data_IF_900488510174
#
_entry.id   IF_900488510174
#
_cell.length_a   1.000
_cell.length_b   1.000
_cell.length_c   1.000
_cell.angle_alpha   90.00
_cell.angle_beta   90.00
_cell.angle_gamma   90.00
#
_symmetry.space_group_name_H-M   'P 1'
#
loop_
_entity.id
_entity.type
_entity.pdbx_description
1 polymer ?
#
# COMPACT_ATOMS: atom_id res chain seq x y z
N UNK A 1 -20.81 11.97 0.85
CA UNK A 1 -19.28 12.56 1.21
C UNK A 1 -18.84 13.54 -0.16
N UNK A 2 -17.96 14.84 0.23
CA UNK A 2 -17.98 15.45 -1.47
C UNK A 2 -16.83 14.91 -1.92
N UNK A 3 -17.11 14.61 -3.45
CA UNK A 3 -15.56 14.44 -4.04
C UNK A 3 -14.75 15.16 -4.18
N UNK A 4 -13.56 15.27 -4.34
CA UNK A 4 -12.24 16.13 -4.41
C UNK A 4 -12.93 17.21 -5.22
N UNK A 5 -13.31 17.06 -6.44
CA UNK A 5 -13.69 18.03 -7.63
C UNK A 5 -14.99 19.04 -6.97
N UNK A 6 -15.63 18.29 -5.82
CA UNK A 6 -16.71 19.25 -6.13
C UNK A 6 -16.42 20.25 -4.18
N UNK A 7 -15.09 19.96 -4.02
CA UNK A 7 -14.41 20.35 -2.51
C UNK A 7 -13.99 22.19 -2.98
N UNK A 8 -14.60 23.12 -2.19
CA UNK A 8 -14.15 24.49 -2.56
C UNK A 8 -12.36 24.49 -1.78
N UNK A 9 -11.64 25.36 -2.31
CA UNK A 9 -10.53 25.84 -2.14
C UNK A 9 -10.20 25.97 -0.50
N UNK A 10 -10.73 26.42 0.48
CA UNK A 10 -10.95 26.12 1.38
C UNK A 10 -10.87 24.89 2.27
N UNK A 11 -11.78 23.92 1.57
CA UNK A 11 -12.22 22.94 2.31
C UNK A 11 -10.88 21.72 1.75
N UNK A 12 -10.47 22.05 0.33
CA UNK A 12 -8.97 21.24 -0.11
C UNK A 12 -8.17 22.10 0.95
N UNK A 13 -7.81 23.06 1.43
CA UNK A 13 -6.54 22.76 2.08
C UNK A 13 -6.76 22.98 3.32
N UNK A 14 -8.04 22.54 4.09
CA UNK A 14 -8.28 21.63 5.58
C UNK A 14 -8.23 20.55 5.09
N UNK A 15 -8.57 19.61 4.31
CA UNK A 15 -7.95 18.36 3.98
C UNK A 15 -6.47 18.16 3.78
N UNK A 16 -5.69 18.79 3.05
CA UNK A 16 -4.38 18.62 3.11
C UNK A 16 -3.72 18.88 4.25
N UNK A 17 -4.24 20.02 4.99
CA UNK A 17 -3.76 20.21 6.25
C UNK A 17 -3.82 19.06 7.34
N UNK A 18 -5.53 18.59 7.33
CA UNK A 18 -5.53 17.01 8.02
C UNK A 18 -4.68 15.91 7.33
N UNK A 19 -4.54 15.83 6.58
CA UNK A 19 -3.56 14.97 5.67
C UNK A 19 -1.58 15.08 6.02
N UNK A 20 -1.35 16.58 6.42
CA UNK A 20 -0.07 16.89 6.91
C UNK A 20 -0.40 16.12 8.07
N UNK A 21 -1.25 15.91 9.16
CA UNK A 21 -1.05 15.91 10.40
C UNK A 21 -1.18 14.70 10.94
N UNK A 22 -1.92 13.54 9.50
CA UNK A 22 -2.15 12.43 9.47
C UNK A 22 -0.56 12.07 9.80
N UNK A 23 0.26 10.87 11.04
CA UNK A 23 1.33 11.11 11.15
C UNK A 23 1.75 10.08 9.74
N UNK A 24 1.39 9.81 8.72
CA UNK A 24 1.96 8.69 7.73
C UNK A 24 3.64 8.68 8.02
N UNK A 25 4.41 9.01 9.31
CA UNK A 25 5.64 8.80 9.33
C UNK A 25 5.75 7.18 10.47
N UNK A 26 4.84 6.15 10.67
CA UNK A 26 4.99 5.25 10.49
C UNK A 26 5.46 4.95 9.37
N UNK A 27 7.16 4.30 8.96
CA UNK A 27 7.34 3.62 8.27
C UNK A 27 6.48 2.61 8.38
N UNK A 28 5.97 1.99 6.81
CA UNK A 28 5.24 1.31 6.58
C UNK A 28 5.94 0.02 7.25
N UNK A 29 5.50 -1.06 7.62
CA UNK A 29 6.24 -1.82 8.60
C UNK A 29 7.60 -2.67 7.44
N UNK A 30 8.70 -1.59 8.32
CA UNK A 30 10.23 -1.83 7.68
C UNK A 30 10.78 -3.34 8.17
N UNK A 31 10.06 -4.13 9.13
CA UNK A 31 9.82 -5.26 9.52
C UNK A 31 9.84 -6.24 8.20
N UNK A 32 10.58 -6.88 7.59
CA UNK A 32 11.12 -7.84 7.65
C UNK A 32 10.18 -9.09 8.21
N UNK A 33 9.21 -10.36 8.25
CA UNK A 33 8.44 -11.18 9.10
C UNK A 33 9.84 -11.79 9.05
N UNK A 34 9.78 -12.70 10.32
CA UNK A 34 10.47 -13.54 10.33
C UNK A 34 10.92 -14.54 9.89
N UNK A 35 9.72 -15.24 9.04
CA UNK A 35 9.94 -15.96 7.77
C UNK A 35 10.68 -15.26 6.40
N UNK A 36 10.74 -14.06 6.50
CA UNK A 36 11.62 -13.23 5.36
C UNK A 36 10.79 -12.59 4.57
N UNK A 37 9.73 -12.58 4.98
CA UNK A 37 8.10 -11.80 4.03
C UNK A 37 8.64 -10.55 4.23
N UNK A 38 8.16 -9.65 3.21
CA UNK A 38 8.30 -7.89 4.02
C UNK A 38 6.81 -7.48 2.78
N UNK A 39 6.64 -6.63 2.83
CA UNK A 39 5.93 -5.69 1.98
C UNK A 39 6.36 -4.80 1.45
N UNK A 40 6.08 -4.25 0.14
CA UNK A 40 6.50 -3.38 -1.13
C UNK A 40 5.67 -2.76 -1.82
N UNK A 41 5.99 -1.77 -1.74
CA UNK A 41 5.45 -0.62 -3.15
C UNK A 41 5.88 -1.09 -4.82
N UNK A 42 4.86 -1.67 -5.35
CA UNK A 42 4.94 -2.21 -6.84
C UNK A 42 4.51 -0.99 -7.74
N UNK A 43 5.62 -0.61 -8.31
CA UNK A 43 4.89 0.60 -9.12
C UNK A 43 4.16 0.43 -10.52
N UNK A 44 4.74 -0.74 -10.99
CA UNK A 44 3.76 -1.18 -12.45
C UNK A 44 2.21 -1.52 -11.71
N UNK A 45 2.13 -2.10 -10.69
CA UNK A 45 0.64 -2.46 -10.00
C UNK A 45 0.30 -1.33 -9.53
N UNK A 46 0.89 -0.09 -9.03
CA UNK A 46 0.69 0.44 -8.44
C UNK A 46 -0.01 0.60 -6.78
N UNK A 47 0.15 -0.18 -5.99
CA UNK A 47 -0.44 -1.19 -5.16
C UNK A 47 0.84 -1.27 -4.39
N UNK A 48 0.56 -2.08 -2.75
CA UNK A 48 1.12 -2.97 -2.20
C UNK A 48 1.06 -4.28 -2.53
N UNK A 49 2.56 -5.10 -2.34
CA UNK A 49 2.43 -6.36 -2.93
C UNK A 49 3.34 -6.69 -1.57
N UNK A 50 3.03 -8.26 -0.83
CA UNK A 50 3.58 -9.04 -0.46
C UNK A 50 5.25 -9.63 -0.78
N UNK A 51 6.16 -9.56 -0.62
CA UNK A 51 7.67 -10.04 -1.21
C UNK A 51 7.80 -11.46 -0.14
N UNK A 52 7.81 -12.58 -0.99
CA UNK A 52 8.27 -13.53 0.27
C UNK A 52 10.39 -13.84 -0.33
N UNK A 53 10.46 -14.92 0.65
CA UNK A 53 12.24 -14.35 0.77
C UNK A 53 12.55 -15.34 -0.82
N UNK A 54 11.69 -15.62 -1.52
CA UNK A 54 12.21 -16.33 -2.65
C UNK A 54 11.97 -15.37 -4.01
N UNK A 55 11.57 -14.31 -3.35
CA UNK A 55 11.20 -12.87 -4.34
C UNK A 55 9.69 -13.15 -5.07
N UNK A 56 8.77 -14.18 -5.00
CA UNK A 56 7.27 -14.07 -5.38
C UNK A 56 6.45 -13.08 -4.68
N UNK A 57 5.92 -12.28 -5.70
CA UNK A 57 5.50 -10.97 -5.37
C UNK A 57 3.75 -11.02 -5.41
N UNK A 58 2.71 -10.67 -4.43
CA UNK A 58 2.00 -11.01 -4.41
C UNK A 58 0.87 -10.20 -3.83
N UNK A 59 0.03 -9.29 -4.70
CA UNK A 59 -0.86 -8.09 -4.36
C UNK A 59 -1.48 -8.03 -2.92
N UNK A 60 -1.61 -7.45 -2.34
CA UNK A 60 -2.26 -7.02 -0.98
C UNK A 60 -3.41 -6.02 -0.89
N UNK A 61 -4.35 -6.65 -1.05
CA UNK A 61 -5.90 -5.48 -0.03
C UNK A 61 -6.14 -5.17 1.35
N UNK A 62 -6.33 -4.20 1.47
CA UNK A 62 -6.34 -3.67 2.92
C UNK A 62 -8.37 -4.21 3.41
N UNK A 63 -8.30 -5.53 3.66
CA UNK A 63 -9.16 -6.32 4.04
C UNK A 63 -9.82 -6.19 6.04
N UNK A 64 -10.61 -5.62 5.90
CA UNK A 64 -11.22 -5.09 7.73
C UNK A 64 -9.72 -4.64 8.46
N UNK A 65 -9.13 -3.65 7.82
CA UNK A 65 -7.90 -3.27 8.53
C UNK A 65 -6.49 -4.34 8.30
N UNK A 66 -6.61 -5.44 7.75
CA UNK A 66 -5.67 -6.19 7.59
C UNK A 66 -5.29 -6.42 6.10
N UNK A 67 -3.88 -6.41 6.01
CA UNK A 67 -3.46 -6.73 4.45
C UNK A 67 -3.38 -8.22 4.36
N UNK A 68 -4.36 -8.41 3.37
CA UNK A 68 -4.39 -9.73 2.43
C UNK A 68 -4.32 -9.85 1.60
N UNK A 69 -3.59 -11.25 0.96
CA UNK A 69 -3.28 -11.81 -0.90
C UNK A 69 -4.69 -11.06 -0.81
N UNK A 70 -4.63 -10.70 -2.53
CA UNK A 70 -5.78 -10.58 -3.39
C UNK A 70 -5.92 -11.97 -3.71
N UNK A 71 -6.73 -12.35 -3.54
CA UNK A 71 -7.18 -13.67 -4.36
C UNK A 71 -7.33 -14.06 -5.61
N UNK A 72 -8.31 -12.91 -5.69
CA UNK A 72 -8.15 -12.79 -7.38
C UNK A 72 -7.54 -12.26 -7.96
N UNK A 73 -6.52 -11.50 -7.35
CA UNK A 73 -5.69 -10.77 -8.75
C UNK A 73 -4.31 -11.76 -8.09
N UNK A 74 -4.18 -12.83 -8.02
CA UNK A 74 -3.16 -13.59 -8.12
C UNK A 74 -2.48 -13.80 -9.18
N UNK A 75 -1.65 -12.42 -9.82
CA UNK A 75 -0.37 -13.12 -10.87
C UNK A 75 0.95 -12.77 -10.20
N UNK A 76 1.45 -14.29 -9.31
CA UNK A 76 2.77 -14.62 -9.32
C UNK A 76 3.73 -13.78 -10.13
N UNK A 77 3.82 -12.70 -10.03
CA UNK A 77 5.48 -12.41 -10.92
C UNK A 77 6.55 -12.82 -9.89
N UNK A 78 7.27 -13.82 -10.31
CA UNK A 78 8.70 -13.92 -10.52
C UNK A 78 9.46 -12.62 -10.17
N UNK A 79 10.09 -11.90 -9.00
CA UNK A 79 10.88 -10.83 -9.25
C UNK A 79 11.88 -11.59 -9.93
N UNK A 80 12.15 -10.71 -11.32
CA UNK A 80 13.17 -10.77 -11.92
C UNK A 80 14.07 -9.82 -11.34
N UNK A 81 15.11 -10.79 -10.83
CA UNK A 81 16.29 -10.04 -10.15
C UNK A 81 17.24 -9.08 -11.23
N UNK A 82 16.89 -7.84 -11.41
CA UNK A 82 17.83 -6.40 -11.61
C UNK A 82 18.83 -7.18 -11.00
#
# INVERSE_FOLDING_TARGET
>A
MATYDEMSPAARQQLMQALRGLSGVREGPKGTFPDGTHYEYDPDLKGTVEVTPSGDRFPVALVRGELKRDSENVVARKGEAA
#
